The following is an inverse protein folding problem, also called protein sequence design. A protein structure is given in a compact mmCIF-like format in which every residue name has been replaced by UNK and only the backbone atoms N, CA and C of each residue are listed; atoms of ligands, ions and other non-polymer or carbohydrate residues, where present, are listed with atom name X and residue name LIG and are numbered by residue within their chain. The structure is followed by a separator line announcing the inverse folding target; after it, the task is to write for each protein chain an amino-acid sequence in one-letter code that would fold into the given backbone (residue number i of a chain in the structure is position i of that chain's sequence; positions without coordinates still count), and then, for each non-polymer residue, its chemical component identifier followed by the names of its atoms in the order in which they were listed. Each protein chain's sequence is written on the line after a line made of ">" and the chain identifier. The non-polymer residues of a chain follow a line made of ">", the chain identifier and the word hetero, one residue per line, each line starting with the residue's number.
data_IF_466344652963
#
_entry.id   IF_466344652963
#
_cell.length_a   1.000
_cell.length_b   1.000
_cell.length_c   1.000
_cell.angle_alpha   90.00
_cell.angle_beta   90.00
_cell.angle_gamma   90.00
#
_symmetry.space_group_name_H-M   'P 1'
#
loop_
_entity.id
_entity.type
_entity.pdbx_description
1 polymer ?
#
# COMPACT_ATOMS: atom_id res chain seq x y z
N UNK A 1 21.18 2.35 -1.86
CA UNK A 1 19.80 2.91 -2.18
C UNK A 1 18.66 3.03 -1.61
N UNK A 2 17.47 3.63 -0.89
CA UNK A 2 17.00 4.14 0.12
C UNK A 2 15.41 3.31 -0.49
N UNK A 3 15.25 2.57 0.73
CA UNK A 3 13.79 1.83 0.15
C UNK A 3 12.58 3.15 0.70
N UNK A 4 12.50 3.72 -0.14
CA UNK A 4 11.38 4.49 0.08
C UNK A 4 10.01 4.60 -0.67
N UNK A 5 8.86 4.00 0.30
CA UNK A 5 7.63 4.63 0.05
C UNK A 5 6.47 5.11 -0.73
N UNK A 6 6.29 4.99 -1.97
CA UNK A 6 5.48 5.86 -3.24
C UNK A 6 4.60 6.40 -2.48
N UNK A 7 4.49 6.52 -1.45
CA UNK A 7 2.76 6.65 -0.93
C UNK A 7 3.49 8.38 0.45
N UNK A 8 3.84 7.90 1.50
CA UNK A 8 4.81 8.58 2.46
C UNK A 8 6.26 9.26 1.46
N UNK A 9 6.77 8.76 0.50
CA UNK A 9 7.88 9.36 0.34
C UNK A 9 9.07 8.92 1.39
N UNK A 10 8.68 8.11 2.68
CA UNK A 10 9.56 7.26 3.39
C UNK A 10 10.07 6.51 3.47
N UNK A 11 11.14 6.36 4.68
CA UNK A 11 11.49 4.57 4.63
C UNK A 11 10.43 3.54 4.85
N UNK A 12 10.37 2.50 3.90
CA UNK A 12 9.34 1.41 4.19
C UNK A 12 9.13 1.40 5.51
N UNK A 13 7.90 1.24 6.56
CA UNK A 13 7.86 0.74 7.37
C UNK A 13 6.94 -0.37 7.49
N UNK A 14 7.13 -1.55 7.70
CA UNK A 14 6.48 -2.70 7.56
C UNK A 14 5.86 -3.01 6.39
N UNK A 15 6.58 -2.88 5.52
CA UNK A 15 5.61 -3.08 4.13
C UNK A 15 5.00 -4.28 3.32
N UNK A 16 3.54 -4.07 3.48
CA UNK A 16 2.80 -5.62 2.77
C UNK A 16 3.28 -5.42 1.40
N UNK A 17 3.32 -6.33 1.01
CA UNK A 17 3.31 -6.93 -0.57
C UNK A 17 2.34 -7.43 -0.98
N UNK A 18 1.15 -6.40 -2.15
CA UNK A 18 -0.06 -6.34 -2.60
C UNK A 18 -0.08 -7.36 -3.54
N UNK A 19 -1.10 -7.99 -3.86
CA UNK A 19 -1.29 -8.67 -4.83
C UNK A 19 -0.91 -8.15 -6.52
N UNK A 20 -0.79 -6.91 -6.44
CA UNK A 20 -0.38 -7.05 -7.99
C UNK A 20 1.25 -6.41 -7.81
N UNK A 21 2.16 -7.03 -6.98
CA UNK A 21 3.27 -7.29 -6.52
C UNK A 21 3.96 -5.44 -6.28
N UNK A 22 3.62 -4.83 -5.55
CA UNK A 22 4.18 -3.79 -4.97
C UNK A 22 3.72 -3.67 -3.71
N UNK A 23 5.24 -3.23 -2.74
CA UNK A 23 5.31 -2.99 -1.63
C UNK A 23 4.57 -1.49 -1.16
N UNK A 24 4.02 -1.21 -0.21
CA UNK A 24 3.60 -0.33 0.68
C UNK A 24 3.79 -0.60 2.21
N UNK A 25 4.04 1.09 2.67
CA UNK A 25 3.91 0.98 4.31
C UNK A 25 1.89 0.15 4.66
N UNK A 26 2.37 -0.58 6.20
CA UNK A 26 1.05 -1.01 6.43
C UNK A 26 0.34 0.32 7.09
N UNK A 27 1.14 1.15 7.17
CA UNK A 27 0.26 2.61 7.89
C UNK A 27 -0.15 3.12 6.46
N UNK A 28 0.07 3.52 5.25
CA UNK A 28 -0.03 4.08 4.15
C UNK A 28 -1.37 3.57 3.57
N UNK A 29 -1.21 2.36 3.52
CA UNK A 29 -2.34 1.29 2.99
C UNK A 29 -3.49 1.03 4.07
N UNK A 30 -3.57 1.20 5.46
CA UNK A 30 -4.73 1.31 6.05
C UNK A 30 -5.19 3.15 6.43
N UNK A 31 -4.59 3.82 6.13
CA UNK A 31 -4.69 5.33 5.88
C UNK A 31 -5.41 5.34 4.45
N UNK A 32 -5.11 4.95 3.47
CA UNK A 32 -5.57 5.07 2.00
C UNK A 32 -6.66 4.05 2.23
N UNK A 33 -6.64 2.88 2.42
CA UNK A 33 -7.98 1.97 2.37
C UNK A 33 -8.87 2.72 3.62
N UNK A 34 -8.70 3.47 4.73
CA UNK A 34 -9.47 3.87 5.39
C UNK A 34 -11.47 3.21 5.88
N UNK A 35 -11.78 3.53 5.00
CA UNK A 35 -13.40 3.08 4.97
C UNK A 35 -13.79 2.03 3.88
N UNK A 36 -13.02 2.49 2.70
CA UNK A 36 -12.93 1.47 1.29
C UNK A 36 -11.75 0.05 1.24
N UNK A 37 -12.68 -0.83 1.00
CA UNK A 37 -12.53 -2.37 0.70
C UNK A 37 -11.14 -2.45 -0.26
N UNK A 38 -11.19 -1.30 -1.37
CA UNK A 38 -10.66 -1.27 -2.29
C UNK A 38 -9.63 -0.11 -2.47
N UNK A 39 -7.97 -0.11 -2.99
CA UNK A 39 -7.33 1.67 -3.50
C UNK A 39 -6.87 0.50 -4.97
N UNK A 40 -6.43 1.78 -5.79
CA UNK A 40 -6.01 1.92 -6.67
C UNK A 40 -4.19 1.84 -6.75
N UNK A 41 -3.44 1.14 -7.20
CA UNK A 41 -1.89 1.19 -6.92
C UNK A 41 -1.68 2.59 -7.70
N UNK A 42 -0.74 3.40 -6.73
CA UNK A 42 0.05 4.15 -7.90
C UNK A 42 0.46 4.01 -8.57
N UNK A 43 1.55 2.77 -8.57
CA UNK A 43 2.28 2.84 -9.87
C UNK A 43 2.56 1.49 -10.59
N UNK A 44 1.29 1.06 -10.52
CA UNK A 44 0.44 0.05 -11.72
C UNK A 44 -1.12 -0.03 -11.94
N UNK A 45 -1.39 1.52 -11.25
CA UNK A 45 -3.11 1.70 -11.08
C UNK A 45 -3.72 0.72 -11.26
N UNK A 46 -3.33 -0.88 -10.87
CA UNK A 46 -4.34 -1.92 -10.15
C UNK A 46 -5.22 -1.47 -9.32
N UNK A 47 -6.63 -1.80 -9.30
CA UNK A 47 -7.41 -2.23 -8.24
C UNK A 47 -7.00 -2.96 -7.05
N UNK A 48 -6.49 -2.97 -5.85
CA UNK A 48 -6.23 -3.72 -4.90
C UNK A 48 -7.11 -3.72 -3.92
N UNK A 49 -7.87 -5.11 -4.10
CA UNK A 49 -8.21 -4.68 -2.61
C UNK A 49 -7.40 -5.59 -1.25
N UNK A 50 -7.32 -4.94 -0.46
CA UNK A 50 -7.01 -5.34 0.63
C UNK A 50 -7.48 -6.19 1.24
N UNK A 51 -6.74 -7.24 1.59
CA UNK A 51 -7.58 -8.51 2.82
C UNK A 51 -8.07 -7.41 4.11
N UNK A 52 -9.67 -7.33 4.47
CA UNK A 52 -9.81 -7.06 5.83
C UNK A 52 -9.16 -7.28 6.81
N UNK A 53 -8.31 -6.81 7.26
CA UNK A 53 -7.66 -7.23 7.93
C UNK A 53 -8.62 -6.99 9.90
N UNK A 54 -9.29 -8.25 9.91
CA UNK A 54 -9.61 -8.25 10.92
C UNK A 54 -8.84 -8.86 12.02
#
# INVERSE_FOLDING_TARGET
>A
EMLTCGICLDTYTRPKLLPCAHSFCEDCLQGMVGWRISMSCPNCRKDVKLPDTG
#
